data_IF_141734293957
#
_entry.id   IF_141734293957
#
_cell.length_a   1.000
_cell.length_b   1.000
_cell.length_c   1.000
_cell.angle_alpha   90.00
_cell.angle_beta   90.00
_cell.angle_gamma   90.00
#
_symmetry.space_group_name_H-M   'P 1'
#
loop_
_entity.id
_entity.type
_entity.pdbx_description
1 polymer ?
#
# COMPACT_ATOMS: atom_id res chain seq x y z
N UNK A 1 -4.23 18.03 6.17
CA UNK A 1 -3.14 18.76 6.60
C UNK A 1 -2.06 17.63 5.41
N UNK A 2 -1.85 18.46 3.98
CA UNK A 2 -0.88 17.89 3.06
C UNK A 2 0.44 17.93 3.49
N UNK A 3 1.57 17.00 2.98
CA UNK A 3 2.71 17.30 2.77
C UNK A 3 2.98 17.46 1.68
N UNK A 4 3.95 19.04 1.09
CA UNK A 4 4.78 19.00 0.12
C UNK A 4 5.83 18.60 -0.20
N UNK A 5 6.37 18.34 -1.54
CA UNK A 5 7.66 17.76 -1.70
C UNK A 5 8.08 18.94 -3.11
N UNK A 6 8.98 19.28 -2.61
CA UNK A 6 9.50 20.75 -4.30
C UNK A 6 11.11 19.57 -4.86
N UNK A 7 10.89 19.68 -5.77
CA UNK A 7 12.76 19.50 -6.58
C UNK A 7 12.31 17.83 -6.93
N UNK A 8 11.22 17.57 -7.19
CA UNK A 8 11.28 16.24 -7.38
C UNK A 8 11.64 16.21 -8.74
N UNK A 9 12.19 14.78 -8.98
CA UNK A 9 12.74 14.31 -10.41
C UNK A 9 12.17 12.85 -10.41
N UNK A 10 11.66 12.54 -11.63
CA UNK A 10 11.83 11.58 -12.43
C UNK A 10 13.25 10.71 -12.53
N UNK A 11 13.44 9.90 -12.10
CA UNK A 11 14.79 8.78 -12.28
C UNK A 11 14.79 7.72 -13.04
N UNK A 12 13.58 7.16 -12.94
CA UNK A 12 13.36 5.69 -14.06
C UNK A 12 11.73 4.98 -14.49
N UNK A 13 11.49 4.17 -14.83
CA UNK A 13 10.24 3.60 -14.94
C UNK A 13 10.30 2.08 -14.95
N UNK A 14 9.79 1.09 -13.69
CA UNK A 14 10.37 0.14 -12.99
C UNK A 14 9.22 -0.73 -13.46
N UNK A 15 9.02 -2.02 -14.28
CA UNK A 15 8.23 -2.66 -14.02
C UNK A 15 7.54 -3.92 -12.61
N UNK A 16 6.75 -3.65 -12.99
CA UNK A 16 6.53 -4.49 -10.78
C UNK A 16 5.24 -5.38 -11.26
N UNK A 17 4.87 -6.49 -10.55
CA UNK A 17 3.44 -7.07 -10.54
C UNK A 17 2.39 -6.62 -10.80
N UNK A 18 2.22 -5.85 -10.62
CA UNK A 18 0.67 -4.86 -10.66
C UNK A 18 0.48 -3.46 -11.84
N UNK A 19 2.14 -3.39 -12.90
CA UNK A 19 1.81 -2.69 -13.83
C UNK A 19 3.61 -1.57 -14.19
N UNK A 20 3.46 -0.53 -14.23
CA UNK A 20 4.72 0.36 -14.27
C UNK A 20 4.36 0.64 -13.15
N UNK A 21 6.09 1.19 -12.67
CA UNK A 21 6.01 2.20 -11.25
C UNK A 21 7.32 3.19 -11.36
N UNK A 22 7.17 4.32 -11.30
CA UNK A 22 7.67 5.65 -11.32
C UNK A 22 8.57 5.62 -10.04
N UNK A 23 10.18 5.73 -10.29
CA UNK A 23 11.21 5.71 -9.22
C UNK A 23 11.11 7.45 -9.16
N UNK A 24 10.66 8.13 -8.32
CA UNK A 24 10.54 9.71 -8.47
C UNK A 24 11.75 9.68 -6.96
N UNK A 25 12.80 11.18 -7.47
CA UNK A 25 13.26 11.25 -5.92
C UNK A 25 13.53 12.99 -5.47
N UNK A 26 13.39 13.57 -4.16
CA UNK A 26 13.21 14.50 -3.81
C UNK A 26 14.04 14.77 -2.59
N UNK A 27 14.01 15.95 -2.94
CA UNK A 27 14.94 16.42 -1.73
C UNK A 27 14.24 16.39 -0.15
N UNK A 28 15.26 16.46 0.86
CA UNK A 28 14.35 16.13 1.97
C UNK A 28 14.24 17.39 2.44
N UNK A 29 12.54 17.85 2.41
CA UNK A 29 12.10 19.20 2.54
C UNK A 29 11.71 19.04 4.09
N UNK A 30 12.18 20.28 4.72
CA UNK A 30 12.05 20.89 6.07
C UNK A 30 10.56 21.79 6.35
N UNK A 31 9.92 21.42 4.87
CA UNK A 31 8.94 22.47 5.50
C UNK A 31 7.64 22.02 5.89
N UNK A 32 7.37 22.12 7.20
CA UNK A 32 6.05 22.23 7.96
C UNK A 32 5.64 23.37 7.60
N UNK A 33 4.52 23.33 7.21
CA UNK A 33 3.49 25.06 6.91
C UNK A 33 3.31 24.71 8.33
N UNK A 34 3.95 25.87 9.10
CA UNK A 34 3.87 25.93 10.44
C UNK A 34 4.91 25.79 11.80
N UNK A 35 5.66 25.79 11.27
CA UNK A 35 6.56 26.47 12.66
C UNK A 35 7.95 27.42 12.25
N UNK A 36 8.42 28.28 13.19
CA UNK A 36 9.86 28.99 12.70
C UNK A 36 10.80 27.97 12.81
N UNK A 37 11.77 28.83 12.17
CA UNK A 37 12.80 28.39 12.01
C UNK A 37 14.17 28.55 13.69
N UNK A 38 14.38 26.89 13.75
CA UNK A 38 15.36 26.78 14.72
C UNK A 38 16.49 25.95 14.08
N UNK A 39 17.74 26.62 14.62
CA UNK A 39 18.97 25.87 13.86
C UNK A 39 19.61 24.99 15.10
N UNK A 40 19.50 23.62 14.77
CA UNK A 40 19.87 22.27 15.25
C UNK A 40 19.75 21.19 14.28
N UNK A 41 20.61 21.69 13.05
CA UNK A 41 20.60 20.36 12.12
C UNK A 41 21.66 18.83 12.21
N UNK A 42 21.53 18.85 13.56
CA UNK A 42 22.93 17.22 13.34
C UNK A 42 21.79 16.42 14.00
N UNK A 43 21.08 16.34 14.80
CA UNK A 43 20.29 15.14 15.73
C UNK A 43 19.40 14.80 15.28
N UNK A 44 18.58 14.72 13.66
CA UNK A 44 17.94 14.27 12.98
C UNK A 44 17.53 12.91 12.11
N UNK A 45 18.89 12.25 12.35
CA UNK A 45 18.91 11.22 11.72
C UNK A 45 17.81 10.02 12.46
N UNK A 46 17.19 9.94 13.13
CA UNK A 46 16.88 9.06 13.76
C UNK A 46 15.20 9.48 14.19
N UNK A 47 14.94 10.70 14.07
CA UNK A 47 13.36 11.10 14.23
C UNK A 47 12.41 11.13 12.84
N UNK A 48 13.21 11.19 11.76
CA UNK A 48 12.68 10.80 10.54
C UNK A 48 11.83 9.44 10.00
N UNK A 49 12.93 8.32 10.59
CA UNK A 49 12.38 7.23 10.51
C UNK A 49 11.06 6.62 11.43
N UNK A 50 11.08 7.13 12.84
CA UNK A 50 9.86 6.81 13.33
C UNK A 50 8.48 7.50 13.30
N UNK A 51 8.42 8.72 12.16
CA UNK A 51 7.16 9.60 12.59
C UNK A 51 6.85 9.91 11.07
N UNK A 52 7.81 9.88 9.95
CA UNK A 52 7.41 9.77 8.78
C UNK A 52 7.24 8.84 7.60
N UNK A 53 7.83 7.62 8.14
CA UNK A 53 8.39 6.51 7.09
C UNK A 53 6.29 5.83 7.47
N UNK A 54 5.69 6.32 8.55
CA UNK A 54 4.54 6.04 8.89
C UNK A 54 3.43 6.49 7.70
N UNK A 55 3.45 7.44 7.15
CA UNK A 55 2.57 8.45 6.41
C UNK A 55 2.44 8.52 5.21
N UNK A 56 3.52 7.94 4.31
CA UNK A 56 3.87 8.27 2.85
C UNK A 56 2.90 6.76 2.16
N UNK A 57 1.91 6.84 2.17
CA UNK A 57 1.16 5.64 1.44
C UNK A 57 0.75 5.92 -0.02
N UNK A 58 0.34 7.29 -0.39
CA UNK A 58 -0.40 7.64 -1.22
C UNK A 58 0.34 8.90 -1.49
N UNK A 59 0.08 9.36 -3.21
CA UNK A 59 0.78 10.74 -3.28
C UNK A 59 0.17 11.30 -4.65
N UNK A 60 0.47 12.50 -5.08
CA UNK A 60 -0.23 13.36 -6.11
C UNK A 60 1.23 14.29 -6.82
N UNK A 61 1.01 13.69 -8.17
CA UNK A 61 1.56 14.80 -8.92
C UNK A 61 1.19 16.40 -9.40
N UNK A 62 1.74 17.15 -9.16
CA UNK A 62 1.63 18.24 -9.73
C UNK A 62 3.08 18.63 -10.98
N UNK A 63 2.06 18.89 -11.90
CA UNK A 63 3.59 19.61 -12.81
C UNK A 63 3.16 21.11 -13.52
N UNK A 64 3.69 22.08 -13.46
CA UNK A 64 3.06 23.28 -14.23
C UNK A 64 4.18 23.75 -14.64
N UNK A 65 4.22 23.55 -16.42
CA UNK A 65 4.38 23.74 -17.34
C UNK A 65 4.14 24.82 -18.37
N UNK A 66 4.89 26.58 -18.21
CA UNK A 66 5.14 27.30 -18.84
C UNK A 66 3.05 27.78 -18.32
N UNK A 67 3.14 28.62 -19.63
CA UNK A 67 1.51 28.90 -19.74
C UNK A 67 0.55 28.05 -19.85
N UNK A 68 0.36 26.76 -19.59
CA UNK A 68 -0.43 25.59 -19.28
C UNK A 68 -0.88 25.49 -18.33
N UNK A 69 -2.49 25.17 -18.00
CA UNK A 69 -2.76 24.77 -17.07
C UNK A 69 -1.88 23.60 -15.98
N UNK A 70 -2.13 23.94 -15.00
CA UNK A 70 -1.51 23.09 -13.86
C UNK A 70 -2.42 21.22 -14.18
N UNK A 71 -1.54 20.21 -14.35
CA UNK A 71 -2.26 18.79 -14.88
C UNK A 71 -2.12 18.25 -13.01
N UNK A 72 -3.39 17.39 -13.18
CA UNK A 72 -3.46 16.76 -11.60
C UNK A 72 -3.51 15.52 -11.70
N UNK A 73 -2.35 14.91 -11.04
CA UNK A 73 -2.07 13.05 -11.33
C UNK A 73 -1.98 12.45 -10.25
N UNK A 74 -2.97 11.51 -9.77
CA UNK A 74 -3.16 10.76 -9.15
C UNK A 74 -2.42 9.09 -8.90
N UNK A 75 -1.91 9.21 -7.72
CA UNK A 75 -1.02 7.72 -7.64
C UNK A 75 -1.05 6.79 -6.11
N UNK A 76 -0.22 6.03 -6.33
CA UNK A 76 -0.18 4.96 -4.92
C UNK A 76 1.04 4.93 -4.65
N UNK A 77 1.47 4.85 -3.41
CA UNK A 77 2.80 4.58 -3.51
C UNK A 77 3.05 2.76 -3.65
N UNK A 78 4.34 2.34 -4.44
CA UNK A 78 3.84 1.11 -4.73
C UNK A 78 4.39 -0.27 -3.51
N UNK A 79 5.51 0.48 -2.63
CA UNK A 79 6.46 0.11 -1.65
C UNK A 79 5.88 1.19 -0.15
N UNK A 80 6.16 0.63 0.67
CA UNK A 80 6.08 1.45 2.11
C UNK A 80 7.46 2.41 2.12
N UNK A 81 7.62 3.48 2.29
CA UNK A 81 8.56 4.86 2.02
C UNK A 81 9.70 4.11 3.01
N UNK A 82 9.16 3.26 3.86
CA UNK A 82 10.43 2.13 4.77
C UNK A 82 11.87 1.82 4.36
N UNK A 83 12.11 1.67 3.23
CA UNK A 83 12.96 0.61 2.86
C UNK A 83 13.81 1.46 1.50
N UNK A 84 13.90 2.60 0.77
CA UNK A 84 14.85 3.31 0.35
C UNK A 84 15.39 4.80 0.65
N UNK A 85 16.13 4.65 1.70
CA UNK A 85 17.33 5.73 2.51
C UNK A 85 18.56 4.99 1.82
N UNK A 86 18.94 4.20 0.81
CA UNK A 86 20.17 3.56 0.53
C UNK A 86 20.54 4.59 -0.83
N UNK A 87 21.28 5.41 -0.70
CA UNK A 87 22.04 6.09 -1.70
C UNK A 87 22.75 7.37 -1.26
N UNK A 88 21.87 8.64 -0.82
CA UNK A 88 22.33 10.00 -0.81
C UNK A 88 21.54 10.96 0.11
N UNK A 89 22.82 11.42 0.95
CA UNK A 89 22.63 11.95 2.05
C UNK A 89 21.50 12.99 2.26
N UNK A 90 20.92 13.66 1.10
CA UNK A 90 19.78 14.75 1.03
C UNK A 90 18.74 14.48 0.18
N UNK A 91 18.53 13.42 -0.52
CA UNK A 91 17.29 13.17 -1.22
C UNK A 91 16.44 11.52 -0.92
N UNK A 92 15.55 11.47 -0.98
CA UNK A 92 14.57 10.27 -0.55
C UNK A 92 14.25 10.09 -2.08
N UNK A 93 14.09 8.46 -2.12
CA UNK A 93 13.47 7.96 -3.57
C UNK A 93 12.19 6.88 -3.14
N UNK A 94 11.29 7.51 -3.75
CA UNK A 94 9.92 7.16 -4.03
C UNK A 94 9.26 6.00 -4.94
N UNK A 95 8.75 5.31 -5.06
CA UNK A 95 8.71 4.62 -5.62
C UNK A 95 6.77 4.42 -5.62
N UNK A 96 5.94 4.84 -7.06
CA UNK A 96 5.21 5.47 -7.16
C UNK A 96 4.35 4.64 -8.37
N UNK A 97 2.96 4.21 -8.48
CA UNK A 97 2.29 3.87 -9.43
C UNK A 97 1.40 4.59 -9.95
N UNK A 98 1.33 5.30 -10.55
CA UNK A 98 0.31 6.15 -11.34
C UNK A 98 -1.04 5.53 -11.80
N UNK A 99 -2.04 5.68 -11.57
CA UNK A 99 -3.43 5.08 -12.42
C UNK A 99 -3.99 5.78 -13.88
N UNK A 100 -3.02 6.27 -14.26
CA UNK A 100 -3.21 7.22 -15.12
C UNK A 100 -1.97 7.45 -16.37
N UNK A 101 -2.40 6.00 -17.45
CA UNK A 101 -1.52 5.98 -18.28
C UNK A 101 -0.84 6.67 -18.86
N UNK A 102 -1.45 7.91 -19.75
CA UNK A 102 -1.40 9.14 -19.92
C UNK A 102 0.20 10.06 -18.81
N UNK A 103 0.22 9.79 -17.96
CA UNK A 103 1.25 9.87 -17.13
C UNK A 103 2.35 9.29 -17.18
N UNK A 104 2.17 7.78 -17.50
CA UNK A 104 3.44 7.20 -17.94
C UNK A 104 3.86 7.47 -19.02
N UNK A 105 3.54 7.72 -19.94
CA UNK A 105 3.64 8.44 -21.17
C UNK A 105 4.19 9.69 -21.20
N UNK A 106 3.87 10.80 -20.40
CA UNK A 106 4.60 12.05 -19.93
C UNK A 106 5.90 11.86 -19.53
N UNK A 107 5.88 11.17 -18.63
CA UNK A 107 7.19 10.30 -17.52
C UNK A 107 7.99 9.74 -18.92
N UNK A 108 7.78 8.77 -19.47
CA UNK A 108 8.45 8.50 -20.82
C UNK A 108 9.34 9.31 -21.37
N UNK A 109 8.49 10.24 -22.02
CA UNK A 109 9.17 11.48 -22.65
C UNK A 109 9.61 12.34 -21.93
N UNK A 110 9.93 12.56 -20.56
CA UNK A 110 10.37 13.11 -19.86
C UNK A 110 12.01 12.86 -19.96
N UNK A 111 12.19 11.24 -19.66
CA UNK A 111 12.86 10.65 -19.51
C UNK A 111 14.28 10.55 -20.14
N UNK A 112 12.99 10.79 -21.82
CA UNK A 112 14.29 10.83 -22.76
C UNK A 112 14.87 11.97 -22.81
N UNK A 113 13.73 13.06 -23.05
CA UNK A 113 14.24 14.04 -23.44
C UNK A 113 15.43 15.08 -22.53
N UNK A 114 16.34 13.93 -21.43
CA UNK A 114 16.93 14.42 -20.95
C UNK A 114 17.52 16.07 -20.09
N UNK A 115 16.34 16.61 -20.22
CA UNK A 115 16.60 18.05 -19.77
C UNK A 115 15.42 18.02 -19.54
N UNK A 116 14.96 18.30 -18.17
CA UNK A 116 13.98 19.27 -17.30
C UNK A 116 13.56 20.71 -18.71
N UNK A 117 12.94 21.10 -18.89
CA UNK A 117 12.46 22.19 -19.79
C UNK A 117 12.91 23.46 -18.86
N UNK A 118 13.51 24.46 -18.67
CA UNK A 118 13.63 25.62 -18.18
C UNK A 118 12.43 26.43 -17.94
N UNK A 119 11.94 25.73 -16.65
CA UNK A 119 10.71 26.07 -16.34
C UNK A 119 10.06 24.76 -15.84
N UNK A 120 9.78 24.08 -15.89
CA UNK A 120 9.16 22.88 -15.23
C UNK A 120 9.39 22.70 -13.75
N UNK A 121 7.96 23.07 -12.83
CA UNK A 121 7.81 23.15 -11.41
C UNK A 121 7.11 21.53 -11.32
N UNK A 122 7.70 20.67 -10.40
CA UNK A 122 6.98 19.48 -10.02
C UNK A 122 7.45 19.54 -8.75
N UNK A 123 5.84 19.36 -8.19
CA UNK A 123 5.56 19.22 -6.70
C UNK A 123 4.76 17.91 -6.32
N UNK A 124 5.46 17.17 -4.97
CA UNK A 124 4.77 15.87 -4.84
C UNK A 124 3.95 15.91 -3.82
N UNK A 125 2.31 16.26 -3.98
CA UNK A 125 1.40 16.42 -2.86
C UNK A 125 1.01 15.23 -1.86
N UNK A 126 1.43 14.72 -0.68
CA UNK A 126 0.84 13.52 -0.28
C UNK A 126 -0.44 13.95 0.69
N UNK A 127 -1.91 13.53 -0.06
CA UNK A 127 -3.14 13.57 1.35
C UNK A 127 -2.65 12.16 2.24
N UNK A 128 -3.08 12.55 3.49
CA UNK A 128 -3.14 11.84 4.28
C UNK A 128 -4.51 10.63 4.37
N UNK A 129 -5.22 11.44 3.52
CA UNK A 129 -6.98 11.00 3.62
C UNK A 129 -7.12 10.67 2.08
N UNK A 130 -7.65 9.33 1.28
CA UNK A 130 -7.86 9.39 0.05
C UNK A 130 -9.09 8.77 -0.12
N UNK A 131 -9.92 9.86 -0.95
CA UNK A 131 -11.38 9.70 -1.36
C UNK A 131 -11.02 8.25 -1.82
N UNK A 132 -10.09 7.82 -3.08
CA UNK A 132 -9.69 6.50 -3.89
C UNK A 132 -10.02 5.41 -3.01
N UNK A 133 -9.18 5.74 -2.01
CA UNK A 133 -9.02 4.79 -0.90
C UNK A 133 -9.97 4.18 -0.33
N UNK A 134 -11.26 4.96 -0.12
CA UNK A 134 -12.57 5.04 0.59
C UNK A 134 -13.72 4.61 -0.40
N UNK A 135 -13.16 5.19 -1.49
CA UNK A 135 -14.08 5.32 -2.79
C UNK A 135 -14.80 3.58 -2.82
N UNK A 136 -14.47 2.63 -2.87
CA UNK A 136 -15.18 1.29 -2.69
C UNK A 136 -16.10 1.10 -1.63
N UNK A 137 -15.43 1.59 -0.22
CA UNK A 137 -16.27 1.59 0.74
C UNK A 137 -17.65 1.97 0.54
N UNK A 138 -18.09 3.48 0.16
CA UNK A 138 -18.53 4.26 -0.36
C UNK A 138 -20.13 4.35 -1.00
N UNK A 139 -19.17 3.82 -2.08
CA UNK A 139 -19.63 3.04 -3.19
C UNK A 139 -20.97 1.53 -2.83
N UNK A 140 -20.09 0.90 -1.95
CA UNK A 140 -20.94 -0.52 -1.45
C UNK A 140 -22.26 0.20 -0.51
N UNK A 141 -21.73 1.06 0.34
CA UNK A 141 -22.92 1.73 1.04
C UNK A 141 -23.89 2.52 0.26
N UNK A 142 -23.72 3.25 -0.52
CA UNK A 142 -24.80 3.31 -1.43
C UNK A 142 -25.57 2.23 -2.24
N UNK A 143 -25.34 1.06 -2.36
CA UNK A 143 -25.97 0.13 -3.39
C UNK A 143 -26.86 -0.65 -1.97
N UNK A 144 -26.59 -0.74 -0.72
CA UNK A 144 -27.02 -2.33 0.22
C UNK A 144 -26.90 -0.73 1.59
N UNK A 145 -27.96 0.01 1.57
CA UNK A 145 -27.79 0.72 2.75
C UNK A 145 -28.44 -0.10 4.12
N UNK A 146 -29.37 -0.71 3.83
CA UNK A 146 -29.88 -1.81 4.97
C UNK A 146 -29.03 -2.87 5.79
N UNK A 147 -28.04 -3.57 5.03
CA UNK A 147 -27.39 -4.46 5.43
C UNK A 147 -26.55 -4.34 5.99
N UNK A 148 -26.46 -3.53 6.91
CA UNK A 148 -24.68 -2.65 7.95
C UNK A 148 -24.43 -4.29 9.00
N UNK A 149 -23.56 -4.69 8.99
CA UNK A 149 -23.06 -5.16 10.14
C UNK A 149 -23.51 -4.85 11.18
N UNK A 150 -23.68 -5.33 12.63
CA UNK A 150 -23.53 -4.92 13.95
C UNK A 150 -24.72 -3.73 13.47
N UNK A 151 -25.42 -3.25 12.80
CA UNK A 151 -26.21 -1.97 13.20
C UNK A 151 -27.04 -2.04 14.27
N UNK A 152 -27.07 -2.99 14.67
CA UNK A 152 -27.62 -3.24 16.21
C UNK A 152 -26.56 -2.49 17.51
N UNK A 153 -25.53 -2.18 16.98
CA UNK A 153 -24.30 -1.79 17.97
C UNK A 153 -23.93 -0.84 17.88
N UNK A 154 -23.81 -0.47 16.48
CA UNK A 154 -22.55 0.43 15.50
C UNK A 154 -22.80 1.37 15.28
N UNK A 155 -24.67 1.84 15.19
CA UNK A 155 -24.99 3.36 14.56
C UNK A 155 -25.07 4.17 15.85
N UNK A 156 -25.40 5.29 15.62
CA UNK A 156 -25.53 6.47 16.85
C UNK A 156 -26.78 6.01 17.05
N UNK A 157 -26.39 5.88 18.84
CA UNK A 157 -27.40 5.50 19.91
C UNK A 157 -27.60 6.00 21.33
N UNK A 158 -28.80 7.17 21.48
CA UNK A 158 -29.17 7.34 22.71
C UNK A 158 -27.78 7.42 24.00
N UNK A 159 -27.26 7.82 24.84
CA UNK A 159 -26.16 7.62 25.89
C UNK A 159 -26.55 6.94 26.81
N UNK A 160 -26.30 5.11 26.95
CA UNK A 160 -26.50 4.45 27.88
C UNK A 160 -27.74 3.37 26.77
N UNK A 161 -27.76 3.52 25.55
CA UNK A 161 -28.72 2.17 24.69
C UNK A 161 -27.74 0.55 25.18
N UNK A 162 -26.62 1.11 24.87
CA UNK A 162 -25.62 -0.25 25.21
C UNK A 162 -25.83 -0.54 26.70
N UNK A 163 -26.05 -0.01 27.97
CA UNK A 163 -25.96 -0.19 29.03
C UNK A 163 -26.93 -1.17 29.64
N UNK A 164 -27.71 -0.86 28.85
CA UNK A 164 -29.32 -1.81 29.22
C UNK A 164 -29.76 -2.89 28.39
N UNK A 165 -29.15 -3.09 27.44
CA UNK A 165 -28.82 -4.19 26.22
C UNK A 165 -28.02 -5.32 26.24
N UNK A 166 -28.16 -6.41 26.67
CA UNK A 166 -27.28 -7.56 26.42
C UNK A 166 -26.50 -7.96 24.77
N UNK A 167 -25.30 -8.02 24.66
CA UNK A 167 -24.82 -7.99 23.12
C UNK A 167 -25.08 -9.67 22.96
N UNK A 168 -25.47 -9.59 21.34
CA UNK A 168 -26.12 -11.13 21.47
C UNK A 168 -24.57 -11.90 21.32
N UNK A 169 -24.72 -13.38 20.87
CA UNK A 169 -23.70 -14.36 21.14
C UNK A 169 -23.05 -14.31 19.71
N UNK A 170 -22.16 -14.54 19.58
CA UNK A 170 -21.52 -15.00 18.19
C UNK A 170 -21.86 -16.03 17.39
N UNK A 171 -22.58 -16.30 16.31
CA UNK A 171 -22.97 -17.04 15.58
C UNK A 171 -22.91 -19.01 15.99
N UNK A 172 -21.54 -18.95 15.59
CA UNK A 172 -21.09 -19.62 15.66
C UNK A 172 -21.03 -20.76 17.24
N UNK A 173 -21.70 -19.74 18.36
CA UNK A 173 -21.84 -20.60 19.45
C UNK A 173 -22.93 -21.18 20.11
N UNK A 174 -24.23 -20.54 18.85
CA UNK A 174 -25.39 -20.86 19.04
C UNK A 174 -25.61 -22.27 18.22
N UNK A 175 -24.76 -23.18 17.54
CA UNK A 175 -24.69 -24.53 17.29
C UNK A 175 -24.89 -25.13 18.41
N UNK A 176 -26.11 -26.49 18.77
CA UNK A 176 -26.59 -27.37 19.48
C UNK A 176 -25.29 -27.78 19.83
N UNK A 177 -25.19 -28.01 20.88
CA UNK A 177 -24.29 -28.86 21.74
C UNK A 177 -22.72 -28.14 21.80
N UNK A 178 -22.68 -26.90 21.28
CA UNK A 178 -21.61 -26.08 21.38
C UNK A 178 -21.06 -25.88 22.68
N UNK A 179 -20.05 -26.05 22.78
CA UNK A 179 -19.35 -25.35 23.93
C UNK A 179 -17.83 -25.44 23.57
N UNK A 180 -17.42 -23.85 24.59
CA UNK A 180 -15.88 -23.80 24.31
C UNK A 180 -15.00 -24.58 25.28
N UNK A 181 -14.46 -25.20 24.76
CA UNK A 181 -13.34 -26.07 25.58
C UNK A 181 -11.73 -24.99 25.63
N UNK A 182 -11.46 -24.47 27.09
CA UNK A 182 -10.70 -23.26 27.67
C UNK A 182 -9.76 -24.34 28.79
N UNK A 183 -8.88 -25.23 28.50
CA UNK A 183 -8.34 -26.05 28.88
C UNK A 183 -6.63 -25.57 27.94
N UNK A 184 -6.82 -25.29 27.44
CA UNK A 184 -5.87 -24.44 26.19
C UNK A 184 -4.85 -23.30 27.05
N UNK A 185 -5.88 -22.58 28.32
CA UNK A 185 -5.12 -21.34 28.71
C UNK A 185 -4.13 -21.71 30.05
N UNK A 186 -4.53 -22.72 30.23
CA UNK A 186 -3.95 -23.22 31.33
C UNK A 186 -2.33 -24.26 31.01
N UNK A 187 -1.63 -23.38 32.19
CA UNK A 187 -0.17 -24.05 32.23
C UNK A 187 -0.04 -25.75 32.07
N UNK A 188 0.86 -26.21 31.38
CA UNK A 188 0.84 -27.98 31.52
C UNK A 188 0.67 -28.81 33.03
N UNK A 189 1.19 -27.71 34.45
CA UNK A 189 1.53 -28.20 35.43
C UNK A 189 0.20 -27.76 36.86
N UNK A 190 -0.90 -27.07 35.69
CA UNK A 190 -1.93 -26.82 36.32
C UNK A 190 -2.90 -28.24 36.50
N UNK A 191 -3.04 -29.17 35.67
CA UNK A 191 -3.51 -30.68 35.31
C UNK A 191 -4.97 -30.36 35.26
N UNK A 192 -5.16 -29.29 34.51
CA UNK A 192 -6.89 -28.82 34.05
C UNK A 192 -6.84 -29.20 32.46
N UNK A 193 -7.53 -30.35 32.35
CA UNK A 193 -7.92 -31.34 31.11
C UNK A 193 -8.71 -30.98 30.52
N UNK A 194 -9.78 -30.44 31.34
CA UNK A 194 -10.58 -30.07 30.83
C UNK A 194 -11.95 -29.51 31.64
N UNK A 195 -12.08 -27.87 30.74
CA UNK A 195 -12.82 -26.74 31.40
C UNK A 195 -13.95 -26.43 30.58
N UNK A 196 -15.36 -26.85 30.19
CA UNK A 196 -16.10 -26.17 29.18
C UNK A 196 -17.22 -25.00 30.02
N UNK A 197 -17.26 -24.30 28.80
CA UNK A 197 -17.88 -23.23 28.55
C UNK A 197 -19.20 -23.15 27.83
N UNK A 198 -20.04 -23.48 28.66
CA UNK A 198 -21.71 -23.24 27.68
C UNK A 198 -22.00 -21.87 28.07
N UNK A 199 -21.80 -21.03 26.53
CA UNK A 199 -22.64 -19.60 26.49
C UNK A 199 -24.04 -19.61 26.85
N UNK A 200 -24.72 -20.41 26.94
CA UNK A 200 -26.48 -20.37 27.63
C UNK A 200 -26.70 -20.49 28.69
N UNK A 201 -25.50 -21.07 29.32
CA UNK A 201 -26.10 -20.75 30.71
C UNK A 201 -25.01 -20.71 31.51
N UNK A 202 -25.53 -19.29 32.41
CA UNK A 202 -24.58 -18.04 33.23
C UNK A 202 -23.99 -19.08 34.30
N UNK A 203 -24.33 -19.86 34.83
CA UNK A 203 -23.11 -20.68 35.74
C UNK A 203 -22.43 -21.40 35.26
N UNK A 204 -22.18 -21.91 33.91
CA UNK A 204 -21.22 -22.18 33.21
C UNK A 204 -20.02 -21.19 32.98
N UNK A 205 -20.64 -20.49 32.57
CA UNK A 205 -19.89 -18.81 31.82
C UNK A 205 -19.48 -18.09 33.67
N UNK A 206 -20.22 -18.40 34.65
CA UNK A 206 -19.55 -17.60 35.56
C UNK A 206 -18.38 -19.00 36.52
N UNK A 207 -18.76 -20.08 36.43
CA UNK A 207 -17.91 -20.98 36.73
C UNK A 207 -16.34 -21.05 35.96
N UNK A 208 -16.49 -21.30 34.25
CA UNK A 208 -15.35 -20.96 33.59
C UNK A 208 -14.75 -19.77 34.00
N UNK A 209 -15.50 -18.75 34.40
CA UNK A 209 -14.69 -16.95 34.64
C UNK A 209 -13.73 -17.45 36.00
N UNK A 210 -14.27 -18.10 36.71
CA UNK A 210 -13.69 -18.38 38.17
C UNK A 210 -12.46 -19.01 37.98
N UNK A 211 -12.96 -19.89 37.50
CA UNK A 211 -11.50 -20.76 37.00
C UNK A 211 -10.54 -20.66 36.47
N UNK A 212 -10.67 -19.91 35.01
CA UNK A 212 -10.27 -19.10 34.69
C UNK A 212 -9.16 -17.78 35.32
N UNK A 213 -10.20 -17.01 36.81
CA UNK A 213 -8.95 -15.96 37.40
C UNK A 213 -8.07 -16.57 38.18
N UNK A 214 -8.60 -17.63 38.70
CA UNK A 214 -7.77 -19.00 39.73
C UNK A 214 -6.72 -19.39 39.71
N UNK A 215 -6.52 -20.54 38.15
CA UNK A 215 -5.68 -21.28 37.92
C UNK A 215 -4.95 -21.16 36.48
N UNK A 216 -5.73 -20.46 35.70
CA UNK A 216 -5.04 -19.85 34.07
C UNK A 216 -3.82 -19.16 34.23
N UNK A 217 -2.47 -19.13 33.23
CA UNK A 217 -1.64 -18.01 33.47
C UNK A 217 -2.20 -16.76 32.69
N UNK A 218 -3.59 -16.47 32.73
CA UNK A 218 -3.80 -15.20 32.80
C UNK A 218 -4.29 -14.43 34.00
N UNK A 219 -3.81 -12.81 33.77
CA UNK A 219 -4.72 -11.81 35.38
C UNK A 219 -6.06 -11.89 35.08
N UNK A 220 -6.47 -11.75 36.29
CA UNK A 220 -7.87 -11.47 36.50
C UNK A 220 -8.48 -10.43 35.48
N UNK A 221 -8.06 -9.37 35.06
CA UNK A 221 -8.51 -9.04 34.08
C UNK A 221 -8.46 -8.97 32.63
N UNK A 222 -7.70 -9.81 31.96
CA UNK A 222 -7.55 -10.64 30.81
C UNK A 222 -8.28 -11.99 30.65
N UNK A 223 -8.47 -12.73 31.79
CA UNK A 223 -9.61 -13.73 32.19
C UNK A 223 -10.80 -13.23 31.43
N UNK A 224 -11.32 -12.60 32.14
CA UNK A 224 -12.69 -11.45 32.34
C UNK A 224 -13.31 -10.98 30.96
N UNK A 225 -11.85 -10.02 30.00
CA UNK A 225 -11.79 -10.00 28.61
C UNK A 225 -11.79 -11.27 27.39
N UNK A 226 -11.66 -12.36 27.60
CA UNK A 226 -11.54 -13.19 27.10
C UNK A 226 -13.07 -13.89 27.31
N UNK A 227 -13.81 -13.99 28.19
CA UNK A 227 -14.60 -14.72 28.60
C UNK A 227 -15.71 -14.13 28.11
N UNK A 228 -15.78 -12.43 28.15
CA UNK A 228 -16.41 -11.41 27.58
C UNK A 228 -16.99 -11.39 26.05
N UNK A 229 -15.27 -11.94 25.22
CA UNK A 229 -15.34 -11.95 24.03
C UNK A 229 -15.44 -13.12 23.36
N UNK A 230 -15.19 -14.28 24.07
CA UNK A 230 -16.24 -15.07 23.83
C UNK A 230 -17.48 -15.53 23.93
N UNK A 231 -18.39 -14.10 24.69
CA UNK A 231 -19.73 -14.85 24.92
C UNK A 231 -20.61 -13.64 24.11
N UNK A 232 -20.16 -12.63 23.39
CA UNK A 232 -20.51 -11.76 23.07
C UNK A 232 -20.29 -11.48 21.09
N UNK A 233 -20.63 -11.11 20.52
CA UNK A 233 -20.73 -11.27 18.97
C UNK A 233 -20.12 -9.82 18.93
N UNK A 234 -19.66 -9.01 19.63
CA UNK A 234 -18.77 -7.62 19.76
C UNK A 234 -18.76 -7.55 21.23
N UNK A 235 -16.86 -7.34 21.27
CA UNK A 235 -16.78 -7.26 22.62
C UNK A 235 -15.38 -5.79 22.02
N UNK A 236 -15.54 -5.19 23.49
CA UNK A 236 -14.26 -4.18 22.97
C UNK A 236 -13.52 -4.48 24.32
N UNK A 237 -12.11 -4.28 24.03
CA UNK A 237 -11.26 -4.78 24.84
C UNK A 237 -10.17 -3.81 25.06
N UNK A 238 -10.31 -2.81 25.97
CA UNK A 238 -9.84 -1.69 26.67
C UNK A 238 -8.54 -2.00 27.44
N UNK A 239 -7.38 -1.61 27.01
CA UNK A 239 -6.10 -1.87 28.12
C UNK A 239 -4.87 -0.15 28.05
N UNK A 240 -4.74 0.13 28.84
CA UNK A 240 -3.49 1.45 28.94
C UNK A 240 -2.16 0.23 28.37
N UNK A 241 -1.18 1.13 28.04
CA UNK A 241 0.10 0.48 27.45
C UNK A 241 0.29 -0.34 28.63
N UNK A 242 1.18 -1.45 28.28
CA UNK A 242 2.03 -2.39 29.07
C UNK A 242 0.90 -3.53 29.86
N UNK A 243 -0.41 -3.32 29.64
CA UNK A 243 -1.20 -4.19 29.91
C UNK A 243 -1.35 -5.55 29.11
N UNK A 244 -0.91 -5.69 28.54
CA UNK A 244 -1.23 -7.39 28.14
C UNK A 244 -2.29 -7.38 26.65
N UNK A 245 -2.50 -6.29 26.39
CA UNK A 245 -3.41 -6.20 25.21
C UNK A 245 -3.21 -7.35 24.08
N UNK A 246 -2.05 -7.55 23.39
CA UNK A 246 -1.47 -8.44 22.32
C UNK A 246 -1.67 -9.59 23.00
N UNK A 247 -1.44 -9.50 24.44
CA UNK A 247 -0.84 -11.31 25.13
C UNK A 247 -2.50 -11.70 25.24
N UNK A 248 -3.68 -11.13 25.89
CA UNK A 248 -4.84 -11.13 25.80
C UNK A 248 -5.09 -11.44 24.22
N UNK A 249 -5.13 -10.80 23.19
CA UNK A 249 -5.72 -11.24 21.89
C UNK A 249 -4.57 -12.64 21.31
N UNK A 250 -3.81 -12.74 21.73
CA UNK A 250 -2.86 -14.56 21.34
C UNK A 250 -4.01 -15.46 21.98
N UNK A 251 -4.18 -15.06 23.52
CA UNK A 251 -4.71 -15.95 23.98
C UNK A 251 -6.09 -16.23 23.49
N UNK A 252 -7.06 -15.32 23.14
CA UNK A 252 -7.71 -15.33 22.24
C UNK A 252 -8.10 -16.20 21.39
N UNK A 253 -6.98 -15.81 20.34
CA UNK A 253 -6.69 -16.79 19.28
C UNK A 253 -6.40 -18.27 19.44
N UNK A 254 -5.48 -18.46 20.57
CA UNK A 254 -5.82 -20.01 20.96
C UNK A 254 -6.75 -20.49 21.46
N UNK A 255 -7.66 -19.97 22.15
CA UNK A 255 -9.08 -20.50 22.38
C UNK A 255 -9.73 -20.75 20.97
N UNK A 256 -9.86 -19.98 20.41
CA UNK A 256 -10.55 -20.15 18.75
C UNK A 256 -10.12 -20.99 18.03
N UNK A 257 -9.07 -21.27 17.71
CA UNK A 257 -8.47 -22.36 16.80
C UNK A 257 -7.99 -23.77 17.77
N UNK A 258 -8.12 -23.94 18.72
CA UNK A 258 -8.00 -25.26 19.90
C UNK A 258 -9.89 -25.87 19.79
N UNK A 259 -10.57 -24.72 19.33
CA UNK A 259 -11.88 -25.03 19.40
C UNK A 259 -12.38 -25.08 17.70
N UNK A 260 -11.69 -25.18 16.87
CA UNK A 260 -12.14 -25.53 15.52
C UNK A 260 -12.73 -24.13 15.05
N UNK A 261 -12.27 -22.88 15.27
CA UNK A 261 -13.01 -21.92 14.54
C UNK A 261 -12.12 -21.05 13.77
N UNK A 262 -12.49 -21.59 12.84
CA UNK A 262 -12.30 -20.39 11.23
C UNK A 262 -12.70 -20.90 10.07
N UNK A 263 -12.30 -19.58 8.74
CA UNK A 263 -11.21 -18.87 9.33
C UNK A 263 -11.42 -17.55 10.28
N UNK A 264 -10.32 -16.91 10.90
CA UNK A 264 -10.21 -16.12 11.47
C UNK A 264 -9.68 -14.54 10.70
N UNK A 265 -10.42 -14.04 10.77
CA UNK A 265 -9.76 -12.49 10.61
C UNK A 265 -8.97 -11.50 10.81
N UNK A 266 -7.75 -11.46 10.97
CA UNK A 266 -7.40 -9.95 11.61
C UNK A 266 -7.00 -8.96 10.69
N UNK A 267 -7.31 -7.50 11.50
CA UNK A 267 -7.26 -6.65 10.66
C UNK A 267 -6.31 -5.60 11.60
N UNK A 268 -5.47 -5.00 11.34
CA UNK A 268 -4.65 -3.99 12.07
C UNK A 268 -4.35 -2.89 11.57
N UNK A 269 -4.81 -1.61 11.77
CA UNK A 269 -4.23 -0.30 11.03
C UNK A 269 -2.43 0.23 10.69
N UNK A 270 -1.58 -0.77 10.99
CA UNK A 270 -0.32 -1.10 10.54
C UNK A 270 0.17 -1.90 10.66
N UNK A 271 1.07 -2.58 9.40
CA UNK A 271 1.70 -3.75 9.35
C UNK A 271 2.40 -4.08 10.72
N UNK A 272 2.95 -3.10 11.01
CA UNK A 272 4.08 -3.37 12.18
C UNK A 272 3.08 -4.24 13.56
N UNK A 273 1.89 -3.79 14.05
CA UNK A 273 1.14 -4.44 14.82
C UNK A 273 0.30 -5.84 13.96
N UNK A 274 0.29 -6.01 13.20
CA UNK A 274 -0.47 -7.01 12.47
C UNK A 274 1.20 -7.66 12.64
N UNK A 275 2.25 -7.35 12.39
CA UNK A 275 3.41 -8.43 12.37
C UNK A 275 3.64 -8.82 13.73
N UNK A 276 3.87 -8.02 14.96
CA UNK A 276 3.96 -8.31 15.72
C UNK A 276 2.66 -9.28 16.62
N UNK A 277 1.93 -9.02 16.35
CA UNK A 277 0.89 -9.94 16.21
C UNK A 277 0.97 -11.50 15.80
N UNK A 278 1.04 -11.37 14.51
CA UNK A 278 1.44 -12.60 14.12
C UNK A 278 2.60 -13.51 14.50
N UNK A 279 3.66 -12.90 14.55
CA UNK A 279 4.96 -13.43 15.53
C UNK A 279 4.86 -14.01 17.30
N UNK A 280 3.54 -13.06 17.39
CA UNK A 280 3.16 -13.65 19.15
C UNK A 280 2.24 -14.96 18.72
N UNK A 281 1.40 -15.18 17.61
CA UNK A 281 1.13 -16.63 17.78
C UNK A 281 1.74 -17.74 17.25
N UNK A 282 3.21 -17.56 16.05
CA UNK A 282 4.02 -18.57 15.83
C UNK A 282 5.01 -18.55 17.09
N UNK A 283 5.61 -17.64 17.56
CA UNK A 283 5.95 -17.85 18.87
C UNK A 283 5.28 -18.86 19.66
N UNK A 284 3.85 -18.38 20.49
CA UNK A 284 3.13 -19.34 21.14
C UNK A 284 2.76 -20.55 20.40
N UNK A 285 3.25 -21.35 19.04
CA UNK A 285 3.07 -22.36 18.45
C UNK A 285 1.35 -22.29 18.28
N UNK A 286 0.91 -21.39 17.77
CA UNK A 286 -0.73 -21.93 18.23
C UNK A 286 -1.46 -22.56 16.84
N UNK A 287 -0.20 -21.82 15.57
CA UNK A 287 -1.08 -22.36 14.35
C UNK A 287 -0.24 -21.81 13.12
N UNK A 288 0.41 -22.76 12.50
CA UNK A 288 1.23 -22.02 11.26
C UNK A 288 0.42 -22.13 9.74
N UNK A 289 -1.13 -22.64 9.83
CA UNK A 289 -1.66 -22.09 8.95
C UNK A 289 -2.46 -20.74 8.88
N UNK A 290 -1.43 -19.75 8.32
CA UNK A 290 -1.73 -18.23 8.15
C UNK A 290 -1.74 -17.97 6.61
N UNK A 291 -2.36 -16.89 6.48
CA UNK A 291 -2.67 -16.22 4.62
C UNK A 291 -2.56 -14.48 4.89
N UNK A 292 -1.50 -14.30 5.16
CA UNK A 292 -0.79 -12.34 4.66
C UNK A 292 -1.14 -12.14 3.83
N UNK A 293 -2.25 -10.98 3.69
CA UNK A 293 -2.39 -10.38 2.52
C UNK A 293 -2.18 -8.60 2.80
N UNK A 294 -1.32 -8.10 1.58
CA UNK A 294 -0.42 -6.87 2.26
C UNK A 294 0.75 -6.64 0.87
N UNK A 295 1.35 -5.31 1.07
CA UNK A 295 2.71 -5.04 0.78
C UNK A 295 3.99 -6.38 1.68
N UNK A 296 4.92 -6.20 0.75
CA UNK A 296 6.43 -6.94 1.30
C UNK A 296 6.75 -6.42 3.19
N UNK A 297 6.99 -7.52 3.87
CA UNK A 297 7.23 -7.70 4.98
C UNK A 297 8.45 -7.27 5.80
N UNK A 298 9.22 -6.89 6.91
CA UNK A 298 10.51 -6.83 7.17
C UNK A 298 10.72 -7.61 8.35
N UNK A 299 9.77 -8.92 8.35
CA UNK A 299 10.22 -9.82 9.39
C UNK A 299 10.29 -11.22 8.21
N UNK A 300 10.84 -11.57 8.18
CA UNK A 300 10.89 -12.97 7.14
C UNK A 300 10.80 -14.24 7.68
N UNK A 301 10.47 -14.19 8.97
CA UNK A 301 9.35 -15.31 9.38
C UNK A 301 8.03 -15.19 8.85
N UNK A 302 7.74 -14.21 8.84
CA UNK A 302 6.23 -13.66 7.88
C UNK A 302 6.11 -13.93 6.90
N UNK A 303 7.12 -13.61 6.20
CA UNK A 303 7.70 -13.38 4.29
C UNK A 303 6.83 -14.90 3.96
N UNK A 304 7.15 -15.50 4.51
CA UNK A 304 6.74 -17.11 4.06
C UNK A 304 5.09 -17.42 4.19
N UNK A 305 4.29 -16.41 4.75
CA UNK A 305 3.37 -16.51 5.27
C UNK A 305 2.26 -15.54 4.06
N UNK A 306 2.97 -14.71 3.49
CA UNK A 306 2.39 -13.67 2.36
C UNK A 306 1.51 -14.62 1.18
N UNK A 307 0.45 -13.99 1.30
CA UNK A 307 -0.21 -14.83 0.00
C UNK A 307 0.71 -15.26 -1.53
N UNK A 308 1.41 -14.02 -1.94
CA UNK A 308 2.70 -14.26 -3.20
C UNK A 308 3.17 -15.38 -2.79
N UNK A 309 3.60 -15.42 -1.27
CA UNK A 309 4.90 -16.51 -1.40
C UNK A 309 4.72 -18.40 -0.93
N UNK A 310 3.10 -18.25 -0.39
CA UNK A 310 2.42 -19.47 -0.31
C UNK A 310 2.01 -19.57 -1.53
N UNK A 311 1.39 -19.02 -2.73
CA UNK A 311 1.26 -19.16 -3.90
C UNK A 311 2.20 -19.69 -4.74
N UNK A 312 3.34 -19.37 -4.76
CA UNK A 312 4.47 -19.79 -5.09
C UNK A 312 5.17 -21.31 -4.74
N UNK A 313 4.70 -21.33 -3.73
CA UNK A 313 5.11 -22.47 -2.97
C UNK A 313 3.91 -24.51 -3.14
N UNK A 314 2.31 -23.45 -2.91
CA UNK A 314 1.51 -24.06 -3.78
C UNK A 314 1.49 -24.97 -4.57
N UNK A 315 2.10 -23.56 -6.20
CA UNK A 315 2.52 -24.32 -6.84
C UNK A 315 3.39 -25.10 -7.30
N UNK A 316 4.13 -25.74 -6.28
CA UNK A 316 5.08 -26.86 -6.00
C UNK A 316 4.88 -28.18 -5.62
N UNK A 317 2.85 -27.74 -5.47
CA UNK A 317 2.58 -29.17 -4.89
C UNK A 317 2.16 -29.92 -5.69
N UNK A 318 2.49 -31.65 -5.17
CA UNK A 318 2.19 -32.74 -6.19
C UNK A 318 1.34 -32.90 -6.85
N UNK A 319 0.00 -32.19 -7.11
CA UNK A 319 -1.09 -32.99 -7.79
C UNK A 319 -2.10 -32.06 -8.85
N UNK A 320 -1.49 -30.66 -9.31
CA UNK A 320 -1.97 -30.39 -10.05
C UNK A 320 -0.83 -29.68 -10.84
N UNK A 321 -0.86 -29.62 -12.22
CA UNK A 321 0.12 -28.74 -13.06
C UNK A 321 1.18 -27.91 -12.54
N UNK A 322 1.68 -28.57 -11.90
CA UNK A 322 2.85 -27.77 -11.32
C UNK A 322 4.03 -27.60 -12.14
N UNK A 323 3.73 -27.80 -13.45
CA UNK A 323 4.61 -27.51 -14.49
C UNK A 323 3.81 -26.23 -15.38
N UNK A 324 2.68 -26.31 -15.39
CA UNK A 324 2.19 -24.96 -16.16
C UNK A 324 2.37 -23.60 -15.36
N UNK A 325 2.01 -23.85 -13.60
CA UNK A 325 1.81 -22.70 -12.81
C UNK A 325 3.62 -22.09 -12.94
N UNK A 326 4.70 -23.08 -12.85
CA UNK A 326 6.14 -23.04 -12.98
C UNK A 326 6.48 -21.96 -14.82
N UNK A 327 5.43 -22.58 -15.41
CA UNK A 327 5.66 -22.41 -16.80
C UNK A 327 5.53 -20.56 -16.98
N UNK A 328 3.86 -20.31 -16.54
CA UNK A 328 3.51 -19.40 -16.56
C UNK A 328 4.36 -17.51 -15.74
N UNK A 329 5.15 -18.64 -14.22
CA UNK A 329 5.60 -17.53 -13.77
C UNK A 329 6.88 -16.88 -14.26
N UNK A 330 7.49 -18.04 -15.48
CA UNK A 330 8.57 -18.14 -15.83
C UNK A 330 8.06 -17.02 -17.42
N UNK A 331 6.90 -17.41 -17.94
CA UNK A 331 6.82 -16.59 -18.73
C UNK A 331 6.16 -15.23 -18.03
N UNK A 332 5.46 -14.88 -17.36
CA UNK A 332 5.44 -13.53 -16.16
C UNK A 332 6.88 -12.62 -16.24
N UNK A 333 7.74 -13.51 -15.68
CA UNK A 333 9.03 -13.17 -15.58
C UNK A 333 9.76 -12.56 -16.81
N UNK A 334 9.47 -13.36 -18.16
CA UNK A 334 10.44 -13.52 -19.05
C UNK A 334 9.53 -11.54 -19.85
N UNK A 335 8.20 -12.03 -19.83
CA UNK A 335 7.71 -10.77 -20.35
C UNK A 335 8.27 -9.24 -19.44
N UNK A 336 8.11 -10.04 -18.05
CA UNK A 336 9.03 -8.55 -17.67
C UNK A 336 9.89 -8.11 -17.35
N UNK A 337 11.00 -9.26 -18.13
CA UNK A 337 12.52 -8.47 -18.82
C UNK A 337 12.19 -7.90 -20.17
N UNK A 338 11.08 -8.53 -21.34
CA UNK A 338 10.76 -7.77 -22.10
C UNK A 338 10.47 -6.44 -22.09
N UNK A 339 9.42 -6.04 -20.88
CA UNK A 339 8.93 -4.90 -20.73
C UNK A 339 10.35 -3.84 -20.40
N UNK A 340 11.07 -4.29 -19.29
CA UNK A 340 12.13 -3.87 -18.76
C UNK A 340 12.91 -3.25 -20.37
N UNK A 341 13.44 -4.73 -20.82
CA UNK A 341 14.21 -3.81 -22.41
C UNK A 341 13.65 -3.18 -23.43
N UNK A 342 12.33 -2.84 -23.18
CA UNK A 342 11.39 -2.06 -24.31
C UNK A 342 11.40 -0.66 -23.38
N UNK A 343 11.54 -0.44 -22.22
CA UNK A 343 11.69 0.59 -21.65
C UNK A 343 12.82 1.35 -21.88
N UNK A 344 13.93 0.83 -21.83
CA UNK A 344 15.33 0.77 -21.86
C UNK A 344 15.69 1.43 -23.41
N UNK A 345 14.77 0.70 -24.17
CA UNK A 345 14.90 0.82 -25.68
C UNK A 345 14.29 2.00 -26.03
N UNK A 346 12.82 2.36 -25.31
CA UNK A 346 12.22 3.36 -25.42
C UNK A 346 12.89 4.71 -24.42
N UNK A 347 13.62 4.61 -23.83
CA UNK A 347 14.11 5.94 -22.64
C UNK A 347 15.68 6.15 -23.94
N UNK A 348 16.27 5.67 -24.45
CA UNK A 348 17.51 5.47 -25.70
C UNK A 348 17.05 6.32 -26.79
N UNK A 349 16.00 6.26 -27.59
CA UNK A 349 15.14 6.45 -28.69
C UNK A 349 15.09 7.98 -28.74
N UNK A 350 16.09 8.67 -28.94
CA UNK A 350 16.47 10.00 -28.86
C UNK A 350 15.93 10.77 -30.03
N UNK A 351 14.59 10.98 -30.01
CA UNK A 351 13.85 11.51 -31.34
C UNK A 351 14.55 12.72 -32.45
N UNK A 352 15.44 13.51 -31.65
CA UNK A 352 16.42 14.52 -32.46
C UNK A 352 17.55 13.21 -33.24
N UNK A 353 17.89 12.26 -32.53
CA UNK A 353 19.16 11.51 -33.06
C UNK A 353 18.81 10.04 -34.40
N UNK A 354 16.86 9.72 -34.25
CA UNK A 354 16.57 9.01 -34.79
C UNK A 354 15.55 9.55 -35.89
N UNK A 355 16.13 10.15 -36.38
CA UNK A 355 15.24 11.25 -37.65
C UNK A 355 15.77 9.96 -38.76
N UNK A 356 16.77 9.33 -39.19
CA UNK A 356 16.90 7.94 -39.84
C UNK A 356 16.16 6.67 -39.99
N UNK A 357 15.50 6.32 -38.57
CA UNK A 357 14.33 5.40 -38.78
C UNK A 357 12.97 5.95 -38.81
N UNK A 358 13.18 7.25 -38.05
CA UNK A 358 11.03 8.04 -38.60
C UNK A 358 10.91 8.19 -40.42
N UNK A 359 12.18 8.54 -40.93
CA UNK A 359 12.48 8.35 -42.10
C UNK A 359 12.15 7.45 -42.98
N UNK A 360 12.96 6.41 -42.45
CA UNK A 360 12.61 4.67 -43.04
C UNK A 360 11.26 4.47 -42.75
N UNK A 361 10.58 4.61 -41.71
CA UNK A 361 9.33 4.38 -41.38
C UNK A 361 8.36 4.68 -42.17
N UNK A 362 8.32 6.15 -42.19
CA UNK A 362 7.57 6.78 -43.42
C UNK A 362 7.78 6.66 -44.53
N UNK A 363 9.57 6.14 -45.32
CA UNK A 363 9.46 5.86 -46.51
C UNK A 363 8.22 4.65 -46.80
N UNK A 364 8.49 3.49 -45.90
CA UNK A 364 7.93 2.01 -46.33
C UNK A 364 6.48 2.17 -45.85
N UNK A 365 5.72 3.04 -45.14
CA UNK A 365 4.29 2.98 -44.81
C UNK A 365 3.33 4.29 -45.20
N UNK A 366 4.59 5.07 -45.09
CA UNK A 366 3.69 6.31 -45.32
C UNK A 366 4.37 7.58 -46.73
N UNK A 367 4.99 6.81 -47.83
CA UNK A 367 5.65 7.39 -49.27
C UNK A 367 5.38 8.59 -49.45
N UNK A 368 4.05 9.06 -49.49
CA UNK A 368 3.82 10.61 -49.43
C UNK A 368 4.08 11.44 -48.60
N UNK A 369 3.78 11.06 -47.58
CA UNK A 369 4.42 12.02 -46.51
C UNK A 369 5.91 12.15 -46.70
N UNK A 370 6.40 11.25 -46.71
CA UNK A 370 8.03 11.18 -46.84
C UNK A 370 8.51 11.85 -48.45
N UNK A 371 8.27 11.46 -49.04
CA UNK A 371 8.59 12.49 -49.98
C UNK A 371 7.84 14.15 -50.15
N UNK A 372 7.37 14.37 -49.40
CA UNK A 372 6.87 15.82 -49.33
C UNK A 372 7.36 16.14 -48.34
N UNK A 373 8.64 15.71 -47.37
CA UNK A 373 9.58 16.11 -46.17
C UNK A 373 11.08 15.99 -47.14
N UNK A 374 11.22 15.28 -48.31
CA UNK A 374 12.13 14.66 -48.18
C UNK A 374 12.59 15.99 -49.96
N UNK A 375 11.39 15.89 -50.41
CA UNK A 375 11.17 17.58 -51.32
C UNK A 375 10.67 18.60 -51.17
N UNK A 376 11.11 19.24 -50.81
CA UNK A 376 11.07 20.67 -50.26
C UNK A 376 9.96 21.39 -51.43
N UNK A 377 8.90 21.90 -51.50
CA UNK A 377 7.94 22.98 -52.41
C UNK A 377 8.83 24.31 -52.66
N UNK A 378 8.80 24.31 -53.45
CA UNK A 378 10.10 25.52 -54.59
C UNK A 378 9.49 26.76 -53.34
N UNK A 379 8.06 27.01 -53.16
CA UNK A 379 7.55 28.13 -52.49
C UNK A 379 8.00 28.24 -50.69
N UNK A 380 8.20 27.15 -50.15
CA UNK A 380 9.17 27.07 -48.59
C UNK A 380 10.43 27.48 -48.83
N UNK A 381 11.15 27.20 -49.84
CA UNK A 381 12.78 27.84 -50.39
C UNK A 381 12.95 29.12 -50.23
N UNK A 382 11.41 29.76 -50.96
CA UNK A 382 11.43 31.05 -51.09
C UNK A 382 10.75 32.06 -49.91
N UNK A 383 9.97 31.10 -49.37
CA UNK A 383 9.83 31.71 -48.00
C UNK A 383 11.12 32.08 -46.97
N UNK A 384 11.68 30.81 -46.91
CA UNK A 384 12.92 30.86 -46.02
C UNK A 384 13.98 31.95 -45.91
N UNK A 385 14.10 32.69 -47.48
CA UNK A 385 14.88 33.70 -48.32
C UNK A 385 14.14 34.74 -48.06
N UNK A 386 13.18 35.08 -48.20
CA UNK A 386 12.63 36.15 -47.70
C UNK A 386 12.62 36.20 -46.08
N UNK A 387 12.49 35.00 -45.25
CA UNK A 387 12.72 35.67 -43.98
C UNK A 387 14.53 35.41 -43.79
N UNK A 388 15.20 35.60 -44.57
CA UNK A 388 16.52 35.65 -43.53
C UNK A 388 17.28 36.75 -44.03
N UNK A 389 16.66 37.57 -44.96
CA UNK A 389 16.55 39.00 -45.96
C UNK A 389 15.68 40.23 -44.53
N UNK A 390 14.48 39.29 -43.94
CA UNK A 390 13.72 39.95 -42.98
C UNK A 390 14.88 40.42 -41.73
N UNK A 391 16.13 39.44 -41.38
CA UNK A 391 16.96 39.40 -40.09
C UNK A 391 17.98 39.76 -40.60
N UNK A 392 18.56 40.45 -41.65
CA UNK A 392 19.31 42.00 -41.90
C UNK A 392 18.88 43.04 -42.23
N UNK A 393 17.66 42.80 -41.94
CA UNK A 393 16.73 44.34 -41.92
C UNK A 393 16.84 44.97 -40.66
N UNK A 394 16.43 43.49 -39.61
CA UNK A 394 16.08 43.87 -37.68
C UNK A 394 17.59 43.94 -37.37
N UNK A 395 18.87 43.96 -38.15
CA UNK A 395 20.12 44.21 -37.19
C UNK A 395 20.48 45.68 -37.74
N UNK A 396 19.73 46.69 -38.98
CA UNK A 396 20.76 47.41 -39.57
C UNK A 396 19.86 48.75 -38.95
N UNK A 397 18.29 48.96 -38.18
CA UNK A 397 17.78 49.27 -37.91
C UNK A 397 17.83 49.66 -35.86
N UNK A 398 19.16 48.95 -35.20
CA UNK A 398 19.71 49.24 -34.11
C UNK A 398 20.93 50.26 -33.67
N UNK A 399 20.80 50.70 -35.43
CA UNK A 399 22.46 51.64 -35.21
C UNK A 399 21.78 52.97 -35.78
N UNK A 400 20.84 54.06 -35.64
CA UNK A 400 20.91 55.25 -35.19
C UNK A 400 20.00 56.07 -34.50
#
# INVERSE_FOLDING_TARGET
>A
MFNVYTDVTVTSLVPDLRGVSTSLTTGKSSFRAGRSRCACCILEGNEWQATRARRARRSRLEDEHGHNRPSWHHSQSAQGLDHYVQGHANRIEIRVVFFDSEVELRILSQLRAGYSSPGDIKVLVESPVLFEGIRPFLEALKTEPENIPFSRYLVFHPSGYLSTRTIDPPKYALLPGFNFQLSSLFDREAEVDDLRMNRVDKSSVDHARAELRRASRLDPSQADAIVAALSSELALIQGPPGTGKSYTGVELFRVLIANHISPILMIAFTNYALEHMLCSVLDAGITTDIVRLGSRTSDDRITQYSIETREMVAGQSRLHDSESYKTKFRELKDVGKEISKLIDRMSKIDLESDSSEIIKYLELFYPEHHASMSDVPPWIEVAKSLSQDDAEYFTSVKTI
#
